data_IF_554728811073
#
_entry.id   IF_554728811073
#
_cell.length_a   1.000
_cell.length_b   1.000
_cell.length_c   1.000
_cell.angle_alpha   90.00
_cell.angle_beta   90.00
_cell.angle_gamma   90.00
#
_symmetry.space_group_name_H-M   'P 1'
#
loop_
_entity.id
_entity.type
_entity.pdbx_description
1 polymer ?
#
# COMPACT_ATOMS: atom_id res chain seq x y z
N UNK A 1 -1.48 6.80 -16.02
CA UNK A 1 -2.61 6.37 -14.78
C UNK A 1 -1.62 4.75 -14.88
N UNK A 2 -1.25 4.62 -13.73
CA UNK A 2 -0.58 3.38 -13.16
C UNK A 2 -1.77 2.07 -13.30
N UNK A 3 -0.59 0.53 -13.78
CA UNK A 3 -1.73 -0.24 -13.55
C UNK A 3 -1.94 -0.75 -12.26
N UNK A 4 -2.81 -1.31 -11.75
CA UNK A 4 -3.48 -2.40 -10.75
C UNK A 4 -4.24 -3.15 -11.07
N UNK A 5 -3.59 -4.26 -9.69
CA UNK A 5 -4.56 -5.53 -9.78
C UNK A 5 -4.92 -5.58 -8.26
N UNK A 6 -5.51 -6.52 -7.60
CA UNK A 6 -5.61 -7.01 -6.28
C UNK A 6 -4.94 -8.57 -6.51
N UNK A 7 -4.21 -8.30 -5.28
CA UNK A 7 -3.41 -9.77 -5.43
C UNK A 7 -4.09 -10.12 -3.87
N UNK A 8 -4.68 -11.48 -4.30
CA UNK A 8 -5.02 -12.01 -3.16
C UNK A 8 -4.72 -13.34 -3.07
N UNK A 9 -4.09 -13.58 -1.43
CA UNK A 9 -3.65 -14.65 -1.19
C UNK A 9 -4.60 -15.93 -1.07
N UNK A 10 -3.74 -17.21 -1.54
CA UNK A 10 -4.59 -18.43 -1.38
C UNK A 10 -4.79 -18.97 0.22
N UNK A 11 -6.44 -19.51 0.49
CA UNK A 11 -6.86 -19.52 1.45
C UNK A 11 -6.62 -18.42 3.11
N UNK A 12 -6.08 -17.09 2.48
CA UNK A 12 -5.99 -15.81 3.74
C UNK A 12 -7.38 -15.16 3.67
N UNK A 13 -7.95 -14.89 4.17
CA UNK A 13 -9.04 -14.09 4.20
C UNK A 13 -8.52 -12.71 4.43
N UNK A 14 -9.01 -12.07 3.90
CA UNK A 14 -8.42 -10.27 3.82
C UNK A 14 -8.92 -9.68 4.89
N UNK A 15 -7.83 -9.37 6.37
CA UNK A 15 -8.56 -9.07 7.28
C UNK A 15 -7.95 -7.37 7.23
N UNK A 16 -9.00 -6.87 8.58
CA UNK A 16 -8.32 -5.41 8.15
C UNK A 16 -8.50 -4.34 7.36
N UNK A 17 -9.37 -4.63 6.14
CA UNK A 17 -10.08 -3.64 4.95
C UNK A 17 -11.32 -3.79 5.64
N UNK A 18 -11.30 -2.89 6.22
CA UNK A 18 -13.28 -2.41 6.29
C UNK A 18 -13.85 -2.25 5.41
N UNK A 19 -14.52 -2.97 4.58
CA UNK A 19 -15.52 -2.70 3.78
C UNK A 19 -14.90 -3.04 2.38
N UNK A 20 -13.96 -3.53 2.23
CA UNK A 20 -13.28 -4.07 1.07
C UNK A 20 -13.72 -4.38 -0.57
N UNK A 21 -15.17 -4.78 -0.59
CA UNK A 21 -15.82 -4.28 -1.83
C UNK A 21 -16.04 -2.92 -1.89
N UNK A 22 -16.13 -2.12 -1.17
CA UNK A 22 -16.54 -0.49 -1.21
C UNK A 22 -14.89 0.26 -1.47
N UNK A 23 -13.91 -0.46 -1.24
CA UNK A 23 -12.95 0.18 -1.23
C UNK A 23 -12.21 0.02 -2.78
N UNK A 24 -12.55 -1.49 -2.94
CA UNK A 24 -12.41 -1.63 -4.34
C UNK A 24 -13.49 -0.88 -5.80
N UNK A 25 -14.64 -0.45 -5.04
CA UNK A 25 -15.18 0.43 -6.15
C UNK A 25 -15.06 1.66 -6.12
N UNK A 26 -14.24 2.10 -4.95
CA UNK A 26 -13.87 3.42 -5.24
C UNK A 26 -12.78 3.53 -5.91
N UNK A 27 -11.51 2.47 -5.50
CA UNK A 27 -10.11 2.65 -6.80
C UNK A 27 -10.86 2.60 -8.21
N UNK A 28 -12.27 1.15 -8.68
CA UNK A 28 -12.72 1.32 -10.38
C UNK A 28 -13.23 2.91 -10.38
N UNK A 29 -13.61 3.43 -9.49
CA UNK A 29 -14.16 5.13 -9.75
C UNK A 29 -13.07 5.58 -10.28
N UNK A 30 -12.15 5.74 -9.99
CA UNK A 30 -10.78 6.67 -9.94
C UNK A 30 -10.29 6.04 -11.16
N UNK A 31 -10.01 4.77 -11.38
CA UNK A 31 -9.65 4.40 -12.75
C UNK A 31 -10.39 4.00 -13.68
N UNK A 32 -11.68 3.92 -14.13
CA UNK A 32 -12.70 3.75 -14.60
C UNK A 32 -12.81 2.29 -15.53
N UNK A 33 -12.14 1.56 -14.47
CA UNK A 33 -12.30 0.20 -15.10
C UNK A 33 -12.25 -1.07 -13.98
N UNK A 34 -12.54 -2.26 -14.13
CA UNK A 34 -12.72 -3.15 -13.23
C UNK A 34 -11.34 -3.80 -12.80
N UNK A 35 -11.37 -4.14 -11.48
CA UNK A 35 -9.75 -4.60 -10.92
C UNK A 35 -9.78 -6.12 -10.93
N UNK A 36 -8.83 -6.20 -11.82
CA UNK A 36 -8.25 -7.38 -11.68
C UNK A 36 -7.63 -8.33 -11.01
N UNK A 37 -8.58 -9.51 -10.58
CA UNK A 37 -7.65 -10.57 -8.97
C UNK A 37 -6.75 -11.17 -9.30
N UNK A 38 -5.72 -11.28 -9.23
CA UNK A 38 -4.57 -11.98 -9.55
C UNK A 38 -4.08 -13.20 -7.62
N UNK A 39 -4.08 -14.26 -8.28
CA UNK A 39 -3.66 -14.92 -6.73
C UNK A 39 -2.01 -15.10 -6.97
N UNK A 40 -1.24 -14.96 -7.67
CA UNK A 40 0.49 -14.80 -7.79
C UNK A 40 0.70 -13.50 -8.72
N UNK A 41 1.75 -13.10 -8.12
CA UNK A 41 2.68 -12.40 -8.42
C UNK A 41 3.42 -12.34 -9.76
N UNK A 42 2.97 -11.63 -11.32
CA UNK A 42 3.33 -11.88 -12.57
C UNK A 42 4.26 -10.99 -12.69
N UNK A 43 6.20 -11.70 -12.69
CA UNK A 43 7.19 -10.91 -13.15
C UNK A 43 7.01 -9.73 -13.93
N UNK A 44 6.05 -9.81 -15.44
CA UNK A 44 6.13 -9.62 -16.20
C UNK A 44 5.35 -8.72 -16.53
N UNK A 45 4.02 -8.16 -15.14
CA UNK A 45 3.09 -7.53 -15.12
C UNK A 45 3.61 -5.91 -14.72
N UNK A 46 3.25 -4.79 -15.44
CA UNK A 46 3.77 -3.56 -15.52
C UNK A 46 2.76 -2.90 -14.92
N UNK A 47 3.34 -3.05 -13.37
CA UNK A 47 2.28 -2.37 -12.72
C UNK A 47 1.87 -2.84 -11.39
N UNK A 48 1.03 -2.83 -10.21
CA UNK A 48 1.15 -2.51 -8.87
C UNK A 48 0.16 -3.72 -8.30
N UNK A 49 0.60 -4.13 -7.43
CA UNK A 49 -0.37 -5.34 -6.67
C UNK A 49 -0.84 -4.55 -5.16
N UNK A 50 -2.23 -4.22 -5.25
CA UNK A 50 -2.65 -3.95 -3.76
C UNK A 50 -2.63 -4.95 -3.31
N UNK A 51 -2.16 -5.37 -1.99
CA UNK A 51 -2.51 -6.50 -0.94
C UNK A 51 -3.09 -6.05 0.01
N UNK A 52 -4.47 -6.17 0.05
CA UNK A 52 -5.28 -6.34 1.51
C UNK A 52 -4.68 -7.05 2.44
N UNK A 53 -3.99 -6.51 3.80
CA UNK A 53 -3.21 -7.16 4.76
C UNK A 53 -3.80 -6.83 5.79
N UNK A 54 -4.04 -8.12 6.51
CA UNK A 54 -5.10 -7.91 7.82
C UNK A 54 -3.96 -7.89 9.55
N UNK A 55 -4.31 -8.69 10.59
CA UNK A 55 -3.54 -8.35 11.71
C UNK A 55 -2.54 -9.36 11.54
N UNK A 56 -2.62 -10.13 10.17
CA UNK A 56 -1.17 -11.17 10.75
C UNK A 56 -0.36 -10.85 9.04
N UNK A 57 0.85 -11.10 9.18
CA UNK A 57 1.79 -11.36 8.62
C UNK A 57 1.81 -12.19 7.63
N UNK A 58 1.67 -11.77 6.52
CA UNK A 58 1.68 -13.53 5.31
C UNK A 58 3.45 -14.20 5.93
N UNK A 59 3.10 -14.40 6.56
CA UNK A 59 4.57 -15.68 6.91
C UNK A 59 3.40 -16.80 5.94
N UNK A 60 4.92 -17.87 5.39
CA UNK A 60 3.74 -19.19 5.43
C UNK A 60 4.37 -19.91 6.61
N UNK A 61 4.22 -20.84 6.37
CA UNK A 61 3.76 -21.44 7.89
C UNK A 61 5.44 -22.21 8.93
N UNK A 62 6.78 -21.36 8.05
CA UNK A 62 7.57 -21.52 8.25
C UNK A 62 8.62 -19.67 8.84
N UNK A 63 7.82 -19.01 9.13
CA UNK A 63 7.85 -17.71 9.20
C UNK A 63 8.59 -16.51 7.76
N UNK A 64 8.56 -17.19 6.71
CA UNK A 64 8.93 -16.43 5.55
C UNK A 64 7.90 -15.61 4.82
N UNK A 65 7.92 -14.19 5.12
CA UNK A 65 7.48 -12.97 4.64
C UNK A 65 7.88 -12.58 2.79
N UNK A 66 8.97 -12.68 3.17
CA UNK A 66 9.62 -12.34 1.59
C UNK A 66 8.57 -13.27 -0.30
N UNK A 67 8.52 -14.14 0.19
CA UNK A 67 8.39 -15.43 -1.23
C UNK A 67 6.93 -14.50 -1.66
N UNK A 68 5.96 -13.36 -1.16
CA UNK A 68 5.35 -13.34 -1.38
C UNK A 68 4.96 -11.68 -1.40
N UNK A 69 5.76 -10.69 -1.24
CA UNK A 69 5.75 -9.21 -1.11
C UNK A 69 7.06 -8.71 -1.85
N UNK A 70 7.26 -7.82 -2.49
CA UNK A 70 8.12 -7.02 -3.07
C UNK A 70 7.95 -6.02 -3.73
N UNK A 71 8.97 -5.41 -4.07
CA UNK A 71 8.62 -3.47 -4.88
C UNK A 71 7.54 -3.53 -5.40
N UNK A 72 7.22 -4.88 -5.79
CA UNK A 72 5.18 -4.45 -6.99
C UNK A 72 4.15 -4.44 -6.25
N UNK A 73 4.59 -4.45 -4.84
CA UNK A 73 3.20 -5.11 -4.01
C UNK A 73 3.45 -3.67 -3.22
N UNK A 74 2.05 -3.37 -3.01
CA UNK A 74 1.34 -2.11 -1.75
C UNK A 74 0.70 -2.45 -1.20
N UNK A 75 1.04 -2.65 0.18
CA UNK A 75 -0.12 -3.19 1.19
C UNK A 75 -1.11 -2.11 1.84
N UNK A 76 -2.56 -3.04 1.92
CA UNK A 76 -3.37 -2.01 2.43
C UNK A 76 -3.71 -2.37 3.91
N UNK A 77 -4.27 -1.85 5.11
CA UNK A 77 -4.33 -1.83 6.54
C UNK A 77 -3.35 -2.79 7.32
N UNK A 78 -2.09 -2.56 6.93
CA UNK A 78 -0.88 -2.82 7.70
C UNK A 78 -1.16 -2.11 9.35
N UNK A 79 -1.18 -3.08 10.22
CA UNK A 79 -1.06 -2.70 11.53
C UNK A 79 0.25 -2.16 11.91
N UNK A 80 0.56 -1.16 12.80
CA UNK A 80 2.04 -0.50 13.24
C UNK A 80 2.78 -1.45 13.55
N UNK A 81 2.60 -2.43 14.33
CA UNK A 81 3.62 -3.09 15.13
C UNK A 81 4.40 -4.49 14.37
N UNK A 82 3.96 -4.10 13.02
CA UNK A 82 4.12 -4.66 11.91
C UNK A 82 5.09 -4.48 10.88
N UNK A 83 5.25 -3.12 11.18
CA UNK A 83 5.23 -2.11 9.73
C UNK A 83 7.32 -1.85 10.00
N UNK A 84 7.78 -2.34 10.54
CA UNK A 84 8.97 -2.08 10.55
C UNK A 84 9.68 -3.42 9.89
N UNK A 85 8.91 -4.68 10.39
CA UNK A 85 10.01 -5.83 10.00
C UNK A 85 9.58 -6.34 8.23
N UNK A 86 8.05 -5.40 7.98
CA UNK A 86 7.41 -6.06 6.80
C UNK A 86 8.58 -4.64 5.62
N UNK A 87 8.61 -3.54 6.01
CA UNK A 87 9.84 -2.74 5.52
C UNK A 87 11.03 -3.19 4.88
N UNK A 88 11.92 -3.41 6.32
CA UNK A 88 13.19 -3.85 6.03
C UNK A 88 12.95 -5.57 5.43
N UNK A 89 12.70 -6.72 5.57
CA UNK A 89 12.62 -8.18 4.87
C UNK A 89 11.86 -7.47 3.44
N UNK A 90 10.69 -6.85 3.42
CA UNK A 90 10.04 -7.39 2.08
C UNK A 90 10.46 -6.15 0.88
N UNK A 91 10.57 -4.78 1.51
CA UNK A 91 10.83 -4.25 0.66
C UNK A 91 9.45 -3.72 0.07
N UNK A 92 8.36 -3.58 0.03
CA UNK A 92 7.08 -3.28 -0.67
C UNK A 92 7.02 -1.57 -1.09
N UNK A 93 6.09 -1.83 -2.46
CA UNK A 93 6.08 -0.42 -3.22
C UNK A 93 5.89 0.43 -2.12
N UNK A 94 5.05 0.65 -0.87
CA UNK A 94 4.21 1.21 0.12
C UNK A 94 3.39 0.27 1.02
N UNK A 95 2.67 0.84 2.24
CA UNK A 95 2.03 0.48 2.83
C UNK A 95 0.55 1.21 3.33
N UNK A 96 -0.05 1.08 3.86
CA UNK A 96 -0.77 2.19 4.37
C UNK A 96 -1.71 1.17 5.68
N UNK A 97 -1.89 2.19 6.71
CA UNK A 97 -2.38 1.78 8.14
C UNK A 97 -3.96 1.93 8.00
N UNK A 98 -4.65 1.90 6.80
CA UNK A 98 -6.29 2.68 6.99
C UNK A 98 -6.83 2.30 8.43
N UNK A 99 -6.74 0.75 8.27
CA UNK A 99 -8.35 0.07 9.42
C UNK A 99 -8.04 0.69 10.93
N UNK A 100 -7.86 1.05 11.84
CA UNK A 100 -9.40 1.15 12.69
C UNK A 100 -10.27 2.31 13.19
N UNK A 101 -9.89 3.23 12.87
CA UNK A 101 -10.50 4.32 14.02
C UNK A 101 -11.19 5.47 12.44
N UNK A 102 -11.97 6.16 12.40
CA UNK A 102 -12.48 6.71 12.27
C UNK A 102 -11.97 8.60 11.91
N UNK A 103 -10.79 8.51 13.17
CA UNK A 103 -10.14 9.28 13.52
C UNK A 103 -8.65 9.01 13.47
N UNK A 104 -7.89 7.98 13.21
CA UNK A 104 -6.70 7.71 13.15
C UNK A 104 -6.13 7.41 11.64
N UNK A 105 -5.34 8.77 11.73
CA UNK A 105 -3.97 8.73 10.61
C UNK A 105 -4.43 8.19 9.51
N UNK A 106 -4.63 8.86 8.12
CA UNK A 106 -4.49 8.43 7.15
C UNK A 106 -2.99 7.93 6.60
N UNK A 107 -1.77 7.80 6.60
CA UNK A 107 -0.78 7.56 6.44
C UNK A 107 -0.05 6.65 5.43
N UNK A 108 0.60 7.16 4.51
CA UNK A 108 1.02 6.31 3.44
C UNK A 108 2.56 6.29 4.06
N UNK A 109 2.95 4.94 4.02
CA UNK A 109 4.19 4.83 4.62
C UNK A 109 5.09 4.11 3.48
N UNK A 110 6.07 4.92 3.25
CA UNK A 110 7.00 4.86 1.85
C UNK A 110 8.32 4.94 1.55
N UNK A 111 9.09 4.90 0.92
CA UNK A 111 10.25 5.36 0.37
C UNK A 111 10.66 6.49 0.74
N UNK A 112 11.42 7.21 1.61
CA UNK A 112 11.71 8.11 1.48
C UNK A 112 11.99 9.19 0.16
N UNK A 113 12.97 9.07 -0.62
CA UNK A 113 13.38 9.52 -1.88
C UNK A 113 11.73 9.78 -2.68
N UNK A 114 11.38 9.04 -2.76
CA UNK A 114 10.26 8.82 -3.35
C UNK A 114 8.94 9.98 -3.11
N UNK A 115 8.58 10.37 -1.80
CA UNK A 115 7.88 10.81 -0.69
C UNK A 115 8.39 12.52 -1.11
N UNK A 116 10.24 12.43 -1.24
CA UNK A 116 10.67 13.83 -1.33
C UNK A 116 10.58 14.43 -2.68
N UNK A 117 10.37 13.60 -3.27
CA UNK A 117 10.03 13.74 -5.40
C UNK A 117 8.70 14.15 -5.51
N UNK A 118 7.45 13.75 -4.52
CA UNK A 118 6.41 14.19 -4.89
C UNK A 118 6.17 15.52 -3.97
N UNK A 119 6.88 15.78 -3.71
CA UNK A 119 6.39 17.49 -2.79
C UNK A 119 5.74 16.96 -1.21
N UNK A 120 5.67 15.75 -0.61
CA UNK A 120 5.34 15.64 0.21
C UNK A 120 6.05 15.81 1.81
N UNK A 121 7.25 15.93 0.94
CA UNK A 121 8.25 16.70 2.50
C UNK A 121 8.02 17.23 2.87
N UNK A 122 7.90 18.97 3.26
CA UNK A 122 8.44 20.32 3.54
C UNK A 122 8.62 20.57 4.86
N UNK A 123 8.60 19.89 5.75
CA UNK A 123 8.69 20.02 7.64
C UNK A 123 8.23 19.18 8.29
N UNK A 124 9.25 18.84 9.51
CA UNK A 124 8.92 18.06 11.16
C UNK A 124 7.89 17.13 11.23
N UNK A 125 6.58 17.06 10.03
CA UNK A 125 5.96 15.61 10.35
C UNK A 125 6.02 14.36 9.99
N UNK A 126 6.27 13.47 10.68
CA UNK A 126 6.44 12.16 10.16
C UNK A 126 6.52 11.26 11.70
N UNK A 127 6.15 9.88 12.06
CA UNK A 127 6.68 9.05 12.72
C UNK A 127 7.65 8.14 11.65
N UNK A 128 9.16 8.40 12.26
CA UNK A 128 10.41 7.80 11.74
C UNK A 128 10.65 6.05 11.92
N UNK A 129 9.95 5.34 10.60
CA UNK A 129 10.00 4.24 11.11
C UNK A 129 11.66 3.50 10.00
N UNK A 130 12.51 3.63 10.73
CA UNK A 130 13.83 3.67 10.38
C UNK A 130 14.72 5.05 9.13
N UNK A 131 14.77 4.28 8.30
CA UNK A 131 14.93 4.60 6.87
C UNK A 131 13.23 4.85 5.98
N UNK A 132 12.71 4.79 6.55
CA UNK A 132 11.35 5.04 5.95
C UNK A 132 10.25 5.76 6.57
N UNK A 133 10.07 6.71 6.06
CA UNK A 133 9.09 7.97 6.90
C UNK A 133 7.69 7.38 6.47
N UNK A 134 6.88 7.85 7.76
CA UNK A 134 5.14 8.01 7.61
C UNK A 134 4.90 9.29 7.24
N UNK A 135 4.62 9.66 5.89
CA UNK A 135 4.43 11.00 5.58
C UNK A 135 3.43 11.13 4.72
N UNK A 136 2.25 11.26 4.92
CA UNK A 136 1.15 12.43 4.34
C UNK A 136 -0.13 11.86 4.77
N UNK A 137 -0.78 12.74 5.32
CA UNK A 137 -2.06 12.91 5.40
C UNK A 137 -3.08 12.66 4.34
N UNK A 138 -3.44 10.91 4.25
CA UNK A 138 -4.38 11.24 2.58
C UNK A 138 -5.69 12.29 2.76
N UNK A 139 -5.83 12.69 1.81
CA UNK A 139 -6.95 13.72 1.85
C UNK A 139 -8.02 13.05 2.53
N UNK A 140 -8.67 13.34 3.97
CA UNK A 140 -9.91 12.48 4.02
C UNK A 140 -10.60 12.99 4.32
N UNK A 141 -11.62 13.17 3.49
CA UNK A 141 -13.23 13.60 3.56
C UNK A 141 -13.63 11.99 3.86
N UNK A 142 -13.44 10.44 4.39
CA UNK A 142 -13.75 9.54 4.96
C UNK A 142 -13.45 8.32 3.68
N UNK A 143 -13.94 9.22 2.46
CA UNK A 143 -14.32 8.38 1.29
C UNK A 143 -13.39 7.49 0.95
N UNK A 144 -13.85 5.93 0.67
CA UNK A 144 -12.48 5.02 -0.10
C UNK A 144 -12.03 5.73 -1.58
N UNK A 145 -13.07 6.27 -2.65
CA UNK A 145 -12.20 7.33 -3.69
C UNK A 145 -11.28 8.32 -3.38
N UNK A 146 -11.31 9.16 -2.15
CA UNK A 146 -10.02 10.19 -1.78
C UNK A 146 -8.86 9.11 -1.49
N UNK A 147 -8.97 8.14 -0.94
CA UNK A 147 -7.96 7.22 0.08
C UNK A 147 -7.81 6.19 -1.14
N UNK A 148 -8.26 6.19 -2.29
CA UNK A 148 -7.97 5.26 -3.51
C UNK A 148 -7.45 6.02 -4.59
N UNK A 149 -7.62 7.60 -4.47
CA UNK A 149 -6.77 8.59 -5.27
C UNK A 149 -5.68 8.55 -4.97
N UNK A 150 -5.30 8.73 -3.30
CA UNK A 150 -4.32 8.97 -2.74
C UNK A 150 -3.30 8.25 -2.95
N UNK A 151 -3.38 6.52 -3.07
CA UNK A 151 -2.91 5.41 -3.25
C UNK A 151 -2.53 5.53 -4.31
N UNK A 152 -3.29 5.72 -5.40
CA UNK A 152 -3.09 5.46 -6.85
C UNK A 152 -1.92 6.26 -7.47
N UNK A 153 -2.08 8.18 -6.72
CA UNK A 153 -1.06 9.00 -6.80
C UNK A 153 0.13 8.58 -6.14
N UNK A 154 0.71 8.02 -4.74
CA UNK A 154 1.45 7.85 -4.37
C UNK A 154 2.35 6.57 -5.17
N UNK A 155 1.42 5.66 -5.86
CA UNK A 155 2.03 4.52 -6.92
C UNK A 155 3.07 5.19 -8.28
N UNK A 156 2.55 6.26 -8.46
CA UNK A 156 3.02 6.70 -10.10
C UNK A 156 3.85 7.41 -9.83
N UNK A 157 4.04 7.99 -8.49
CA UNK A 157 5.37 9.15 -8.12
C UNK A 157 6.16 7.68 -7.45
N UNK A 158 6.38 6.65 -7.10
CA UNK A 158 7.04 5.66 -6.38
C UNK A 158 7.44 4.90 -7.74
N UNK A 159 6.67 4.60 -9.11
CA UNK A 159 6.69 4.19 -10.07
C UNK A 159 8.06 5.39 -11.07
N UNK A 160 7.96 6.62 -11.06
CA UNK A 160 9.01 7.97 -11.36
C UNK A 160 10.29 7.62 -10.75
N UNK A 161 9.91 7.02 -9.28
CA UNK A 161 11.00 7.50 -9.03
C UNK A 161 12.04 6.05 -9.08
N UNK A 162 11.40 4.69 -9.15
CA UNK A 162 12.50 3.48 -9.72
C UNK A 162 12.84 3.80 -11.42
N UNK A 163 12.54 4.46 -11.83
CA UNK A 163 13.11 4.56 -13.33
C UNK A 163 13.71 6.04 -13.85
N UNK A 164 13.99 6.52 -12.36
CA UNK A 164 15.12 7.46 -12.06
C UNK A 164 16.15 6.67 -11.64
N UNK A 165 16.23 5.73 -11.03
CA UNK A 165 17.70 5.23 -10.40
C UNK A 165 17.98 4.80 -11.25
#
# INVERSE_FOLDING_TARGET
MIQVKLLRLKDVKPVGVDNLPQFLEGIRNVIGKDIEIAEKIDPNFEGYYLLPMGFTIPEDGNGKVKENINEKVFLISVINTNISRILEECQPAGLNNWVLFKDAGTSVIGSEKALRKAGYIDSDFGFVYNKYKSIVPIESDGSYETAARSILKYLEIYDHYLQSK
#
